data_IF_223354089951
#
_entry.id   IF_223354089951
#
_cell.length_a   1.000
_cell.length_b   1.000
_cell.length_c   1.000
_cell.angle_alpha   90.00
_cell.angle_beta   90.00
_cell.angle_gamma   90.00
#
_symmetry.space_group_name_H-M   'P 1'
#
loop_
_entity.id
_entity.type
_entity.pdbx_description
1 polymer ?
#
# COMPACT_ATOMS: atom_id res chain seq x y z
N UNK A 1 -2.08 -39.92 3.71
CA UNK A 1 -0.49 -39.27 3.27
C UNK A 1 -1.05 -39.58 1.52
N UNK A 2 -1.65 -38.25 0.86
CA UNK A 2 -2.08 -38.23 -0.35
C UNK A 2 -0.69 -38.53 -1.27
N UNK A 3 -0.42 -39.37 -2.08
CA UNK A 3 0.73 -39.20 -3.16
C UNK A 3 -0.16 -39.33 -4.33
N UNK A 4 0.05 -38.04 -4.93
CA UNK A 4 -0.36 -37.44 -6.42
C UNK A 4 0.51 -38.34 -7.51
N UNK A 5 0.32 -39.51 -7.88
CA UNK A 5 1.06 -39.72 -9.26
C UNK A 5 0.94 -39.00 -10.57
N UNK A 6 1.56 -38.39 -10.89
CA UNK A 6 1.60 -37.29 -12.01
C UNK A 6 2.48 -37.82 -13.51
N UNK A 7 1.87 -37.19 -14.80
CA UNK A 7 2.37 -37.65 -15.82
C UNK A 7 3.81 -36.57 -15.73
N UNK A 8 4.83 -37.34 -16.02
CA UNK A 8 6.15 -36.92 -16.74
C UNK A 8 5.97 -35.89 -17.81
N UNK A 9 6.86 -34.64 -17.71
CA UNK A 9 6.37 -33.44 -18.55
C UNK A 9 5.31 -32.56 -18.15
N UNK A 10 4.60 -32.83 -16.90
CA UNK A 10 3.82 -31.49 -16.61
C UNK A 10 4.35 -30.19 -16.33
N UNK A 11 3.53 -29.25 -16.80
CA UNK A 11 3.75 -27.41 -16.54
C UNK A 11 3.84 -27.24 -15.07
N UNK A 12 4.66 -26.29 -14.84
CA UNK A 12 4.61 -26.06 -13.07
C UNK A 12 3.19 -25.67 -12.69
N UNK A 13 2.67 -24.63 -13.88
CA UNK A 13 1.31 -23.53 -13.65
C UNK A 13 0.33 -24.96 -13.64
N UNK A 14 -0.16 -26.02 -14.22
CA UNK A 14 -0.84 -26.50 -14.32
C UNK A 14 -0.99 -27.07 -13.06
N UNK A 15 0.82 -28.01 -12.56
CA UNK A 15 0.53 -28.84 -11.24
C UNK A 15 0.10 -27.60 -10.24
N UNK A 16 0.60 -26.46 -10.21
CA UNK A 16 0.01 -25.66 -9.09
C UNK A 16 -1.65 -25.47 -9.21
N UNK A 17 -2.13 -25.30 -9.58
CA UNK A 17 -3.61 -25.39 -10.44
C UNK A 17 -4.53 -26.38 -9.66
N UNK A 18 -3.66 -27.91 -9.87
CA UNK A 18 -4.60 -28.77 -9.70
C UNK A 18 -4.57 -29.10 -8.11
N UNK A 19 -3.02 -28.76 -7.17
CA UNK A 19 -3.21 -28.86 -5.96
C UNK A 19 -4.02 -27.81 -5.16
N UNK A 20 -4.31 -26.65 -5.77
CA UNK A 20 -4.97 -25.60 -5.14
C UNK A 20 -4.32 -24.18 -4.96
N UNK A 21 -3.09 -24.06 -5.60
CA UNK A 21 -2.41 -22.89 -5.89
C UNK A 21 -2.30 -22.26 -6.54
N UNK A 22 -3.02 -21.63 -6.76
CA UNK A 22 -3.15 -20.03 -7.61
C UNK A 22 -1.86 -19.28 -7.86
N UNK A 23 -1.38 -19.30 -9.12
CA UNK A 23 0.10 -18.64 -10.10
C UNK A 23 -0.49 -17.85 -10.63
N UNK A 24 -0.46 -16.29 -10.44
CA UNK A 24 -1.17 -15.24 -11.28
C UNK A 24 -0.36 -15.58 -12.65
N UNK A 25 -1.47 -14.99 -13.57
CA UNK A 25 -0.86 -14.90 -15.03
C UNK A 25 -1.80 -13.97 -15.91
N UNK A 26 -0.85 -13.68 -16.75
CA UNK A 26 -1.36 -12.49 -17.78
C UNK A 26 -1.40 -12.94 -19.71
N UNK A 27 -0.36 -13.19 -19.78
CA UNK A 27 -0.19 -13.86 -21.38
C UNK A 27 -0.57 -15.55 -21.28
N UNK A 28 -0.49 -16.25 -20.28
CA UNK A 28 -0.61 -17.74 -20.21
C UNK A 28 -2.02 -17.84 -20.76
N UNK A 29 -2.41 -18.81 -21.50
CA UNK A 29 -3.45 -19.21 -22.62
C UNK A 29 -3.78 -20.75 -22.36
N UNK A 30 -3.95 -21.86 -21.45
CA UNK A 30 -3.70 -23.05 -22.07
C UNK A 30 -4.00 -23.90 -23.45
N UNK A 31 -2.93 -24.30 -23.81
CA UNK A 31 -2.96 -25.29 -25.13
C UNK A 31 -2.97 -24.14 -26.35
N UNK A 32 -2.87 -22.69 -25.73
CA UNK A 32 -2.85 -21.49 -26.87
C UNK A 32 -1.51 -20.80 -27.25
N UNK A 33 -1.68 -20.25 -25.77
CA UNK A 33 -0.16 -19.30 -25.84
C UNK A 33 0.54 -19.55 -24.19
N UNK A 34 1.96 -19.76 -24.49
CA UNK A 34 3.11 -20.70 -23.63
C UNK A 34 4.10 -19.55 -23.16
N UNK A 35 4.64 -18.37 -24.04
CA UNK A 35 5.47 -17.77 -24.20
C UNK A 35 6.07 -17.18 -23.02
N UNK A 36 5.49 -16.88 -22.05
CA UNK A 36 6.01 -16.56 -20.55
C UNK A 36 6.54 -14.83 -20.50
N UNK A 37 5.88 -14.27 -21.46
CA UNK A 37 6.33 -13.06 -21.88
C UNK A 37 6.15 -11.77 -20.87
N UNK A 38 5.07 -11.61 -19.98
CA UNK A 38 4.17 -10.71 -18.98
C UNK A 38 5.15 -10.98 -17.98
N UNK A 39 5.99 -12.23 -17.90
CA UNK A 39 6.70 -13.02 -16.55
C UNK A 39 5.72 -12.72 -15.00
N UNK A 40 4.29 -12.18 -14.79
CA UNK A 40 4.08 -12.41 -13.66
C UNK A 40 3.81 -14.09 -13.51
N UNK A 41 3.97 -14.79 -14.18
CA UNK A 41 4.12 -16.36 -13.35
C UNK A 41 5.43 -16.89 -13.10
N UNK A 42 6.18 -15.78 -12.42
CA UNK A 42 7.48 -16.28 -11.93
C UNK A 42 7.55 -16.98 -10.63
N UNK A 43 8.31 -17.97 -10.64
CA UNK A 43 8.74 -19.19 -9.60
C UNK A 43 9.56 -18.79 -9.24
N UNK A 44 10.40 -19.25 -7.67
CA UNK A 44 11.28 -19.43 -7.10
C UNK A 44 11.63 -20.58 -7.30
N UNK A 45 12.93 -21.17 -7.34
CA UNK A 45 13.39 -22.71 -7.35
C UNK A 45 14.43 -22.70 -6.56
N UNK A 46 14.51 -23.46 -5.39
CA UNK A 46 15.77 -23.73 -4.82
C UNK A 46 17.22 -24.57 -4.97
N UNK A 47 18.24 -24.10 -5.11
CA UNK A 47 19.45 -24.20 -6.22
C UNK A 47 19.69 -23.05 -7.30
N UNK A 48 18.40 -22.70 -7.76
CA UNK A 48 18.63 -21.31 -8.60
C UNK A 48 18.48 -20.29 -8.48
N UNK A 49 19.30 -19.69 -9.11
CA UNK A 49 19.54 -18.01 -8.98
C UNK A 49 18.92 -17.08 -9.65
N UNK A 50 18.09 -17.93 -10.96
CA UNK A 50 17.29 -17.12 -11.56
C UNK A 50 15.98 -17.70 -11.52
N UNK A 51 14.66 -16.76 -11.30
CA UNK A 51 13.14 -16.82 -11.27
C UNK A 51 12.77 -18.10 -12.45
N UNK A 52 12.40 -18.53 -12.30
CA UNK A 52 11.77 -19.23 -13.76
C UNK A 52 10.06 -19.39 -14.08
N UNK A 53 10.37 -18.97 -14.77
CA UNK A 53 8.25 -18.84 -15.36
C UNK A 53 7.52 -20.55 -15.42
N UNK A 54 6.33 -19.96 -14.36
CA UNK A 54 5.95 -21.10 -14.52
C UNK A 54 5.22 -21.86 -15.68
N UNK A 55 4.63 -21.48 -16.77
CA UNK A 55 3.90 -21.65 -17.59
C UNK A 55 4.54 -22.34 -19.21
N UNK A 56 5.56 -22.25 -18.89
CA UNK A 56 6.88 -23.04 -19.99
C UNK A 56 7.82 -23.98 -19.08
N UNK A 57 8.15 -24.09 -18.16
CA UNK A 57 8.73 -24.88 -17.47
C UNK A 57 8.12 -26.13 -16.87
N UNK A 58 8.67 -27.18 -17.22
CA UNK A 58 8.62 -28.61 -16.12
C UNK A 58 8.50 -28.68 -15.27
N UNK A 59 8.33 -29.35 -14.12
CA UNK A 59 8.38 -29.98 -12.90
C UNK A 59 9.51 -31.07 -13.06
N UNK A 60 10.51 -31.19 -12.56
CA UNK A 60 11.75 -31.93 -12.20
C UNK A 60 11.70 -32.81 -10.91
N UNK A 61 12.11 -34.22 -10.53
CA UNK A 61 12.14 -34.34 -9.43
C UNK A 61 13.42 -33.67 -8.53
N UNK A 62 13.08 -33.51 -7.40
CA UNK A 62 13.67 -32.57 -6.72
C UNK A 62 13.40 -31.18 -5.98
N UNK A 63 12.74 -31.01 -7.24
CA UNK A 63 12.65 -29.52 -7.39
C UNK A 63 11.55 -28.82 -5.87
N UNK A 64 12.31 -27.92 -5.39
CA UNK A 64 11.25 -27.37 -4.36
C UNK A 64 10.74 -25.41 -4.67
N UNK A 65 9.49 -25.56 -5.43
CA UNK A 65 9.01 -24.25 -5.65
C UNK A 65 8.34 -23.46 -4.68
N UNK A 66 9.09 -21.92 -4.75
CA UNK A 66 8.16 -20.74 -3.89
C UNK A 66 7.61 -19.88 -5.07
N UNK A 67 6.21 -19.66 -4.67
CA UNK A 67 5.39 -19.27 -5.70
C UNK A 67 5.22 -17.58 -5.23
N UNK A 68 5.78 -17.52 -4.03
CA UNK A 68 5.17 -16.09 -3.45
C UNK A 68 6.52 -15.79 -2.80
N UNK A 69 7.74 -16.24 -2.70
CA UNK A 69 8.86 -15.37 -1.76
C UNK A 69 9.03 -13.58 -2.22
N UNK A 70 9.51 -13.51 -1.32
CA UNK A 70 10.13 -11.47 -1.55
C UNK A 70 10.69 -11.19 -2.95
N UNK A 71 11.22 -12.42 -3.40
CA UNK A 71 11.92 -12.44 -4.96
C UNK A 71 11.16 -12.31 -5.71
N UNK A 72 10.33 -13.21 -5.79
CA UNK A 72 8.90 -13.22 -6.70
C UNK A 72 8.01 -12.18 -6.76
N UNK A 73 7.69 -11.67 -5.20
CA UNK A 73 6.46 -10.64 -5.50
C UNK A 73 7.64 -9.37 -5.87
N UNK A 74 8.84 -8.82 -5.76
CA UNK A 74 9.53 -8.00 -6.00
C UNK A 74 9.06 -7.99 -7.88
N UNK A 75 9.65 -8.83 -8.09
CA UNK A 75 9.87 -9.54 -9.98
C UNK A 75 8.55 -9.02 -10.53
N UNK A 76 7.40 -9.42 -9.70
CA UNK A 76 6.06 -9.42 -9.99
C UNK A 76 5.77 -8.17 -9.72
N UNK A 77 5.94 -7.29 -9.24
CA UNK A 77 5.46 -5.69 -9.05
C UNK A 77 5.98 -5.08 -9.87
N UNK A 78 7.46 -5.22 -10.20
CA UNK A 78 8.68 -4.25 -10.98
C UNK A 78 7.84 -4.86 -12.44
N UNK A 79 7.42 -6.48 -13.06
CA UNK A 79 6.55 -6.29 -13.74
C UNK A 79 5.49 -5.66 -14.22
N UNK A 80 4.21 -5.74 -13.12
CA UNK A 80 3.21 -4.87 -13.61
C UNK A 80 3.40 -3.71 -13.21
N UNK A 81 4.22 -2.80 -13.01
CA UNK A 81 4.95 -1.94 -13.07
C UNK A 81 4.93 -0.90 -14.22
N UNK A 82 5.98 -1.93 -15.07
CA UNK A 82 6.25 -2.05 -16.07
C UNK A 82 4.88 -2.06 -17.44
N UNK A 83 4.41 -3.04 -17.48
CA UNK A 83 2.86 -2.97 -17.57
C UNK A 83 2.33 -2.24 -18.25
N UNK A 84 1.68 -1.69 -16.63
CA UNK A 84 1.13 -0.03 -16.25
C UNK A 84 1.51 1.41 -16.81
N UNK A 85 2.81 1.22 -16.89
CA UNK A 85 3.39 2.33 -17.76
C UNK A 85 2.97 2.34 -19.09
N UNK A 86 2.84 1.56 -19.83
CA UNK A 86 2.45 1.23 -21.08
C UNK A 86 1.00 1.05 -21.31
N UNK A 87 0.19 1.07 -20.32
CA UNK A 87 -1.54 0.91 -20.17
C UNK A 87 -2.00 2.42 -20.26
N UNK A 88 -3.44 3.03 -20.73
CA UNK A 88 -3.78 4.31 -20.01
C UNK A 88 -5.03 3.59 -18.85
N UNK A 89 -4.06 4.32 -17.87
CA UNK A 89 -4.90 3.85 -16.57
C UNK A 89 -6.40 4.62 -16.11
N UNK A 90 -6.79 4.36 -17.04
CA UNK A 90 -8.35 4.13 -17.05
C UNK A 90 -9.25 3.32 -16.27
N UNK A 91 -8.81 2.54 -15.63
CA UNK A 91 -9.41 1.27 -14.87
C UNK A 91 -11.00 1.79 -14.27
N UNK A 92 -10.87 3.15 -13.93
CA UNK A 92 -12.10 3.64 -13.39
C UNK A 92 -13.12 3.20 -14.50
N UNK A 93 -13.18 4.15 -15.75
CA UNK A 93 -14.10 3.91 -16.24
C UNK A 93 -13.95 2.83 -17.88
N UNK A 94 -13.05 1.35 -17.27
CA UNK A 94 -12.61 1.04 -18.55
C UNK A 94 -13.69 -0.39 -18.56
N UNK A 95 -14.66 -0.18 -19.22
CA UNK A 95 -15.53 -1.95 -19.53
C UNK A 95 -14.75 -3.25 -18.72
N UNK A 96 -13.95 -3.27 -18.36
CA UNK A 96 -13.17 -4.33 -18.27
C UNK A 96 -13.27 -3.94 -16.40
N UNK A 97 -13.11 -3.31 -16.04
CA UNK A 97 -12.66 -2.81 -14.99
C UNK A 97 -13.88 -4.30 -14.00
N UNK A 98 -13.07 -4.48 -12.64
CA UNK A 98 -13.68 -5.57 -12.51
C UNK A 98 -13.56 -6.97 -12.93
N UNK A 99 -13.25 -7.44 -14.06
CA UNK A 99 -13.25 -8.78 -14.74
C UNK A 99 -11.82 -8.31 -15.20
N UNK A 100 -10.62 -7.06 -14.43
CA UNK A 100 -9.57 -7.55 -15.68
C UNK A 100 -8.49 -7.87 -14.53
N UNK A 101 -7.50 -9.16 -15.59
CA UNK A 101 -6.82 -10.09 -14.13
C UNK A 101 -5.29 -9.09 -14.46
N UNK A 102 -4.79 -8.06 -15.51
CA UNK A 102 -3.91 -7.12 -14.80
C UNK A 102 -4.45 -6.11 -13.79
N UNK A 103 -5.80 -5.83 -13.73
CA UNK A 103 -6.51 -4.95 -12.65
C UNK A 103 -5.94 -6.07 -11.30
N UNK A 104 -6.29 -6.97 -10.94
CA UNK A 104 -7.02 -7.83 -9.67
C UNK A 104 -5.08 -8.11 -9.12
N UNK A 105 -4.34 -8.37 -10.65
CA UNK A 105 -2.85 -8.49 -10.07
C UNK A 105 -2.56 -7.09 -9.56
N UNK A 106 -2.68 -6.29 -10.32
CA UNK A 106 -1.92 -5.52 -9.77
C UNK A 106 -2.34 -4.79 -8.21
N UNK A 107 -3.78 -4.70 -7.65
CA UNK A 107 -4.44 -4.92 -6.71
C UNK A 107 -3.96 -5.45 -5.59
N UNK A 108 -3.46 -6.67 -5.89
CA UNK A 108 -3.18 -7.89 -4.87
C UNK A 108 -2.11 -7.69 -4.58
N UNK A 109 -0.96 -6.84 -5.63
CA UNK A 109 0.58 -6.39 -5.41
C UNK A 109 0.28 -5.18 -4.48
N UNK A 110 -0.50 -4.59 -4.30
CA UNK A 110 -0.76 -3.36 -3.58
C UNK A 110 -0.10 -2.28 -4.92
N UNK A 111 -0.33 -2.11 -5.97
CA UNK A 111 -0.02 -1.21 -6.87
C UNK A 111 -1.90 -0.65 -7.40
N UNK A 112 -1.73 0.08 -7.11
CA UNK A 112 -2.91 1.05 -7.10
C UNK A 112 -4.37 0.87 -6.80
N UNK A 113 -4.94 1.38 -6.03
CA UNK A 113 -6.19 2.39 -5.53
C UNK A 113 -5.47 3.61 -4.95
N UNK A 114 -6.81 4.27 -5.67
CA UNK A 114 -6.70 5.99 -5.31
C UNK A 114 -6.83 5.83 -3.51
N UNK A 115 -7.56 5.08 -3.14
CA UNK A 115 -7.85 5.72 -1.60
C UNK A 115 -6.43 5.32 -0.44
N UNK A 116 -5.00 5.31 -1.50
CA UNK A 116 -4.11 5.80 -0.85
C UNK A 116 -2.74 6.65 -1.31
N UNK A 117 -3.70 7.41 -2.33
CA UNK A 117 -2.71 7.87 -3.37
C UNK A 117 -2.36 9.61 -2.69
N UNK A 118 -3.49 10.19 -1.73
CA UNK A 118 -3.00 11.32 -0.54
C UNK A 118 -2.14 10.75 0.10
N UNK A 119 -2.25 9.90 0.55
CA UNK A 119 -1.09 9.91 2.04
C UNK A 119 0.51 10.16 1.94
N UNK A 120 0.88 10.36 0.25
CA UNK A 120 2.20 11.05 -0.36
C UNK A 120 1.91 12.72 0.54
N UNK A 121 0.63 12.96 0.44
CA UNK A 121 0.78 14.63 0.23
C UNK A 121 0.61 14.70 1.91
N UNK A 122 0.99 15.95 2.06
CA UNK A 122 0.64 16.59 3.51
C UNK A 122 -0.88 17.17 3.88
N UNK A 123 -0.79 16.30 5.08
CA UNK A 123 -2.15 15.94 5.49
C UNK A 123 -3.49 14.98 5.19
N UNK A 124 -2.92 14.18 4.31
CA UNK A 124 -3.35 13.72 3.39
C UNK A 124 -4.06 11.98 3.70
N UNK A 125 -3.53 11.84 4.90
CA UNK A 125 -3.76 10.30 5.73
C UNK A 125 -4.73 10.69 6.59
N UNK A 126 -4.57 12.08 7.31
CA UNK A 126 -6.03 12.49 8.07
C UNK A 126 -7.23 13.00 6.94
N UNK A 127 -7.03 13.46 6.21
CA UNK A 127 -8.12 13.95 4.95
C UNK A 127 -8.55 12.55 4.86
N UNK A 128 -7.99 11.60 4.26
CA UNK A 128 -8.48 10.22 4.64
C UNK A 128 -9.44 9.20 5.60
N UNK A 129 -8.73 9.61 6.42
CA UNK A 129 -9.20 9.20 7.77
C UNK A 129 -11.01 10.13 7.89
N UNK A 130 -10.81 11.31 7.94
CA UNK A 130 -11.78 12.20 8.17
C UNK A 130 -13.22 11.77 6.82
N UNK A 131 -12.54 11.89 5.42
CA UNK A 131 -13.53 11.29 5.07
C UNK A 131 -14.20 9.99 5.26
N UNK A 132 -13.18 8.99 5.36
CA UNK A 132 -13.95 8.16 6.01
C UNK A 132 -14.83 8.14 7.58
N UNK A 133 -14.39 8.81 8.29
CA UNK A 133 -15.25 9.47 9.59
C UNK A 133 -16.70 9.83 9.32
N UNK A 134 -16.45 10.99 8.19
CA UNK A 134 -17.71 11.87 7.48
C UNK A 134 -18.93 10.44 7.22
N UNK A 135 -18.66 9.54 6.14
CA UNK A 135 -19.03 8.54 6.22
C UNK A 135 -19.94 7.82 7.00
N UNK A 136 -19.11 7.12 8.07
CA UNK A 136 -19.52 6.65 9.26
C UNK A 136 -20.69 7.54 10.08
N UNK A 137 -20.26 8.55 10.37
CA UNK A 137 -21.47 9.48 10.89
C UNK A 137 -22.70 9.58 10.24
N UNK A 138 -22.26 10.21 8.75
CA UNK A 138 -23.51 10.65 8.11
C UNK A 138 -24.23 9.27 7.01
N UNK A 139 -23.63 8.24 6.94
CA UNK A 139 -24.09 7.41 5.65
C UNK A 139 -23.60 7.80 4.61
N UNK A 140 -23.04 9.23 4.05
CA UNK A 140 -22.93 9.70 2.50
C UNK A 140 -21.77 10.93 2.98
N UNK A 141 -20.64 9.98 1.64
CA UNK A 141 -19.55 11.01 1.49
C UNK A 141 -19.59 11.94 1.29
N UNK A 142 -18.35 12.89 2.19
CA UNK A 142 -18.08 14.46 1.86
C UNK A 142 -17.97 14.79 0.52
N UNK A 143 -18.26 16.25 0.22
CA UNK A 143 -17.70 16.59 -1.50
C UNK A 143 -16.20 16.60 -1.42
N UNK A 144 -15.74 16.76 -2.73
CA UNK A 144 -14.36 16.26 -2.91
C UNK A 144 -13.64 17.26 -2.59
N UNK A 145 -14.09 18.65 -2.15
CA UNK A 145 -13.60 19.63 -1.74
C UNK A 145 -13.37 20.43 -0.17
N UNK A 146 -14.10 19.24 0.53
CA UNK A 146 -14.77 19.12 1.89
C UNK A 146 -13.59 19.74 2.69
N UNK A 147 -12.51 19.09 2.48
CA UNK A 147 -11.37 19.38 3.40
C UNK A 147 -10.07 20.35 2.32
N UNK A 148 -9.99 21.08 1.40
CA UNK A 148 -9.26 22.21 0.88
C UNK A 148 -8.46 22.51 1.83
N UNK A 149 -7.38 22.84 1.99
CA UNK A 149 -6.96 24.05 2.99
C UNK A 149 -6.65 24.95 2.73
N UNK A 150 -7.07 25.86 3.56
CA UNK A 150 -6.85 27.10 3.35
C UNK A 150 -5.59 27.76 4.42
N UNK A 151 -4.49 28.25 3.71
CA UNK A 151 -3.01 28.76 4.32
C UNK A 151 -3.41 29.19 5.96
N UNK A 152 -2.42 28.56 6.81
CA UNK A 152 -1.76 28.96 7.70
C UNK A 152 -1.08 29.86 8.07
N UNK A 153 -0.72 30.77 8.66
CA UNK A 153 0.05 31.80 8.92
C UNK A 153 1.19 31.69 9.98
N UNK A 154 0.69 30.59 10.68
CA UNK A 154 1.68 30.56 12.23
C UNK A 154 2.63 29.39 12.26
N UNK A 155 2.83 28.52 10.92
CA UNK A 155 3.84 27.49 10.50
C UNK A 155 2.80 25.75 10.92
N UNK A 156 1.56 26.11 11.44
CA UNK A 156 0.53 25.12 11.05
C UNK A 156 -0.19 25.74 10.31
N UNK A 157 -1.33 24.49 9.82
CA UNK A 157 -2.48 24.75 9.18
C UNK A 157 -3.73 24.40 9.73
N UNK A 158 -4.72 25.24 9.95
CA UNK A 158 -5.66 24.87 10.43
C UNK A 158 -6.99 25.06 9.68
N UNK A 159 -8.15 24.19 9.85
CA UNK A 159 -9.23 24.04 9.18
C UNK A 159 -10.52 23.55 10.09
N UNK A 160 -11.57 24.39 10.20
CA UNK A 160 -12.84 23.61 10.73
C UNK A 160 -13.91 23.02 9.72
N UNK A 161 -14.44 22.33 9.72
CA UNK A 161 -15.76 21.75 9.00
C UNK A 161 -16.51 20.73 10.06
N UNK A 162 -17.95 20.59 9.39
CA UNK A 162 -19.05 19.93 10.19
C UNK A 162 -19.07 18.59 9.31
N UNK A 163 -19.18 17.34 10.44
CA UNK A 163 -19.64 16.30 10.53
C UNK A 163 -20.96 16.31 11.06
N UNK A 164 -22.13 16.36 10.24
CA UNK A 164 -23.29 16.04 10.71
C UNK A 164 -23.32 17.53 11.53
N UNK A 165 -23.81 17.74 12.94
CA UNK A 165 -24.18 18.42 13.96
C UNK A 165 -22.96 19.19 14.79
N UNK A 166 -22.03 18.35 14.15
CA UNK A 166 -20.11 18.53 15.38
C UNK A 166 -19.72 19.16 14.50
N UNK A 167 -18.96 20.31 15.07
CA UNK A 167 -17.83 21.21 14.43
C UNK A 167 -16.90 20.53 14.75
N UNK A 168 -15.62 20.35 13.66
CA UNK A 168 -14.13 19.37 14.24
C UNK A 168 -13.58 20.54 13.96
N UNK A 169 -12.32 20.94 14.74
CA UNK A 169 -11.55 21.73 14.78
C UNK A 169 -9.77 20.85 14.49
N UNK A 170 -9.71 21.24 13.29
CA UNK A 170 -8.44 20.42 12.95
C UNK A 170 -6.98 20.97 12.96
N UNK A 171 -5.62 20.68 13.25
CA UNK A 171 -4.37 21.31 12.67
C UNK A 171 -3.46 20.39 11.89
N UNK A 172 -2.55 20.61 10.87
CA UNK A 172 -1.53 20.01 9.95
C UNK A 172 -0.91 20.71 10.65
N UNK A 173 0.66 20.04 11.42
CA UNK A 173 1.95 21.04 11.28
C UNK A 173 2.45 20.21 10.87
N UNK A 174 3.95 20.48 9.90
CA UNK A 174 5.19 20.33 8.94
C UNK A 174 6.14 20.93 9.97
N UNK A 175 6.96 20.20 10.57
CA UNK A 175 8.53 20.36 11.01
C UNK A 175 8.23 20.44 12.26
N UNK A 176 9.13 19.70 13.42
CA UNK A 176 9.14 19.41 14.82
C UNK A 176 9.64 21.21 15.42
N UNK A 177 9.87 21.43 15.08
CA UNK A 177 9.85 22.95 15.54
C UNK A 177 8.48 23.79 15.82
N UNK A 178 8.00 23.41 14.25
CA UNK A 178 6.55 24.07 14.76
C UNK A 178 5.21 23.09 15.38
N UNK A 179 5.52 21.90 15.02
CA UNK A 179 5.32 20.73 16.26
C UNK A 179 5.32 20.81 17.75
N UNK A 180 6.54 21.68 18.23
CA UNK A 180 6.78 22.00 19.82
C UNK A 180 6.29 23.27 19.56
N UNK A 181 5.98 24.52 18.76
CA UNK A 181 5.51 25.84 19.17
C UNK A 181 3.33 25.91 18.95
N UNK A 182 2.81 24.81 18.27
CA UNK A 182 1.88 24.04 18.35
C UNK A 182 1.52 23.71 19.82
N UNK A 183 2.51 23.35 20.19
CA UNK A 183 2.17 22.06 21.59
C UNK A 183 2.17 22.82 22.86
N UNK A 184 3.27 24.12 22.60
CA UNK A 184 3.03 25.09 23.92
C UNK A 184 1.81 25.71 23.73
N UNK A 185 1.22 26.20 22.43
CA UNK A 185 0.30 27.17 21.95
C UNK A 185 -1.21 26.34 23.06
N UNK A 186 -1.30 24.94 22.42
CA UNK A 186 -2.15 24.22 23.24
C UNK A 186 -2.19 24.20 24.70
N UNK A 187 -0.95 24.15 25.53
CA UNK A 187 -0.93 23.93 26.42
C UNK A 187 -1.40 25.01 27.10
N UNK A 188 -1.12 25.99 26.37
CA UNK A 188 -1.47 27.48 27.23
C UNK A 188 -2.72 27.71 26.62
N UNK A 189 -3.36 27.26 26.23
CA UNK A 189 -5.10 27.59 25.92
C UNK A 189 -5.23 28.24 24.84
N UNK A 190 -4.21 28.65 23.99
CA UNK A 190 -4.37 29.96 23.57
C UNK A 190 -4.62 29.74 21.56
N UNK A 191 -4.96 27.91 21.60
CA UNK A 191 -5.55 27.09 20.50
C UNK A 191 -6.04 25.94 20.93
N UNK A 192 -7.57 25.66 20.17
CA UNK A 192 -8.66 24.32 20.70
C UNK A 192 -8.05 23.63 19.08
N UNK A 193 -7.93 22.50 19.34
CA UNK A 193 -8.29 21.41 18.30
C UNK A 193 -8.97 20.29 18.59
N UNK A 194 -9.76 19.29 17.85
CA UNK A 194 -9.76 18.09 17.75
C UNK A 194 -8.66 16.77 17.71
N UNK A 195 -8.22 17.25 16.09
CA UNK A 195 -7.44 16.01 15.68
C UNK A 195 -6.38 16.67 15.10
N UNK A 196 -5.23 16.37 15.36
CA UNK A 196 -3.83 17.08 14.98
C UNK A 196 -2.66 16.68 14.07
N UNK A 197 -2.49 16.34 12.55
CA UNK A 197 -1.42 15.57 12.16
C UNK A 197 -0.25 16.32 12.00
N UNK A 198 0.49 15.45 12.52
CA UNK A 198 2.25 16.06 13.40
C UNK A 198 3.35 15.34 12.14
N UNK A 199 3.91 15.79 11.12
CA UNK A 199 4.79 15.66 10.33
C UNK A 199 6.03 16.22 10.84
N UNK A 200 7.06 15.24 10.60
CA UNK A 200 8.48 15.29 10.85
C UNK A 200 9.25 16.47 10.04
N UNK A 201 9.03 16.47 8.58
CA UNK A 201 9.43 16.51 7.46
C UNK A 201 8.50 18.37 7.25
N UNK A 202 9.53 19.36 6.84
CA UNK A 202 8.57 21.01 6.33
C UNK A 202 7.70 20.46 5.22
N UNK A 203 8.22 19.79 3.67
CA UNK A 203 6.94 19.69 3.08
C UNK A 203 6.15 18.83 2.70
N UNK A 204 6.30 17.95 4.29
CA UNK A 204 5.20 16.64 4.80
C UNK A 204 6.18 15.66 3.79
N UNK A 205 5.33 14.34 3.60
CA UNK A 205 6.10 12.98 2.71
C UNK A 205 6.90 13.65 1.36
N UNK A 206 6.11 14.82 0.59
CA UNK A 206 6.27 15.02 -0.63
C UNK A 206 7.75 15.46 -0.43
N UNK A 207 8.10 15.93 0.65
CA UNK A 207 9.33 16.98 0.99
C UNK A 207 9.87 16.22 1.37
N UNK A 208 10.05 15.00 2.02
CA UNK A 208 10.76 13.76 2.91
C UNK A 208 11.61 14.61 2.39
N UNK A 209 13.33 13.95 3.58
CA UNK A 209 14.90 14.29 3.25
C UNK A 209 15.22 13.31 2.17
N UNK A 210 14.44 12.09 2.00
CA UNK A 210 14.49 10.59 0.58
C UNK A 210 14.20 11.33 -0.46
N UNK A 211 13.90 12.09 -0.68
CA UNK A 211 13.12 12.40 -2.16
C UNK A 211 14.37 13.26 -3.01
N UNK A 212 13.87 13.30 -4.29
CA UNK A 212 14.76 13.85 -5.18
C UNK A 212 14.64 15.60 -5.04
N UNK A 213 16.12 15.98 -5.41
CA UNK A 213 16.25 17.56 -5.51
C UNK A 213 16.69 17.65 -6.63
N UNK A 214 15.98 18.92 -7.03
CA UNK A 214 16.41 19.36 -8.32
C UNK A 214 16.44 20.48 -8.33
N UNK A 215 18.08 20.99 -8.88
CA UNK A 215 18.37 22.35 -8.91
C UNK A 215 18.37 23.11 -7.85
N UNK A 216 18.73 22.52 -6.94
CA UNK A 216 18.49 22.94 -5.24
C UNK A 216 17.21 23.26 -4.86
N UNK A 217 16.38 23.07 -5.77
CA UNK A 217 15.14 23.03 -5.31
C UNK A 217 13.79 21.80 -4.83
N UNK A 218 13.46 21.99 -3.51
CA UNK A 218 12.36 21.07 -2.79
C UNK A 218 11.51 21.48 -3.66
N UNK A 219 10.60 20.45 -4.22
CA UNK A 219 9.82 20.08 -5.45
C UNK A 219 8.05 19.90 -4.89
N UNK A 220 8.19 19.70 -3.14
CA UNK A 220 7.05 19.14 -2.78
C UNK A 220 5.58 19.70 -3.28
N UNK A 221 5.35 20.55 -2.72
CA UNK A 221 4.26 21.88 -3.95
C UNK A 221 3.47 21.24 -4.92
N UNK A 222 4.64 20.94 -6.02
CA UNK A 222 4.41 20.45 -7.33
C UNK A 222 4.11 18.87 -7.21
N UNK A 223 4.71 18.24 -6.18
CA UNK A 223 4.16 16.43 -6.14
C UNK A 223 2.68 16.40 -5.28
N UNK A 224 2.70 17.32 -4.85
CA UNK A 224 1.32 17.59 -3.85
C UNK A 224 0.58 17.85 -4.58
N UNK A 225 0.64 18.47 -5.62
CA UNK A 225 -0.66 19.49 -6.70
C UNK A 225 -1.06 17.93 -7.56
N UNK A 226 0.40 17.25 -8.17
CA UNK A 226 0.29 16.21 -8.45
C UNK A 226 -0.55 14.74 -7.93
N UNK A 227 -0.61 14.90 -6.54
CA UNK A 227 -1.51 13.43 -5.88
C UNK A 227 -2.64 14.19 -5.53
N UNK A 228 -3.03 15.11 -5.46
CA UNK A 228 -4.40 15.66 -5.52
C UNK A 228 -5.27 15.25 -7.06
N UNK A 229 -4.45 16.11 -8.02
CA UNK A 229 -4.85 16.34 -9.31
C UNK A 229 -5.42 13.91 -9.83
N UNK A 230 -4.07 13.56 -9.32
CA UNK A 230 -4.54 12.16 -9.38
C UNK A 230 -5.77 11.65 -8.71
N UNK A 231 -5.76 12.04 -7.55
CA UNK A 231 -7.01 11.45 -6.40
C UNK A 231 -7.98 12.09 -7.27
N UNK A 232 -8.34 13.44 -7.58
CA UNK A 232 -9.48 13.57 -7.95
C UNK A 232 -10.09 13.25 -9.53
N UNK A 233 -9.17 12.27 -9.86
CA UNK A 233 -9.56 11.71 -11.40
C UNK A 233 -9.74 10.64 -10.94
N UNK A 234 -9.52 9.72 -9.92
CA UNK A 234 -9.80 8.46 -9.87
C UNK A 234 -11.62 8.47 -9.08
N UNK A 235 -11.99 7.04 -9.77
CA UNK A 235 -13.34 6.92 -9.28
C UNK A 235 -13.30 6.01 -7.99
N UNK A 236 -12.52 5.48 -7.19
CA UNK A 236 -12.64 5.34 -6.10
C UNK A 236 -11.40 5.39 -5.55
N UNK A 237 -11.90 6.90 -4.40
CA UNK A 237 -10.91 7.45 -4.00
C UNK A 237 -11.43 7.23 -2.21
N UNK A 238 -12.52 6.88 -1.72
CA UNK A 238 -12.55 6.27 -0.57
C UNK A 238 -12.57 4.67 0.23
N UNK A 239 -11.33 5.05 1.27
CA UNK A 239 -10.46 3.56 1.67
C UNK A 239 -11.84 2.52 1.68
N UNK A 240 -12.84 2.87 2.73
CA UNK A 240 -14.33 2.03 2.77
C UNK A 240 -14.79 1.45 1.71
N UNK A 241 -14.80 2.45 0.69
CA UNK A 241 -15.41 1.79 -0.68
C UNK A 241 -14.77 0.65 -1.55
N UNK A 242 -13.29 0.63 -1.20
CA UNK A 242 -12.26 -0.39 -1.48
C UNK A 242 -12.76 -1.82 -1.40
N UNK A 243 -13.00 -2.72 -2.76
CA UNK A 243 -12.80 -3.73 -2.53
C UNK A 243 -11.84 -4.72 -1.98
N UNK A 244 -11.08 -4.41 -2.09
CA UNK A 244 -9.97 -5.37 -1.89
C UNK A 244 -9.97 -4.84 -0.29
N UNK A 245 -9.94 -3.72 0.44
CA UNK A 245 -10.20 -2.92 1.95
C UNK A 245 -11.68 -4.15 2.52
N UNK A 246 -12.33 -3.98 1.94
CA UNK A 246 -14.06 -5.04 2.59
C UNK A 246 -13.71 -6.41 2.49
N UNK A 247 -13.24 -6.79 1.16
CA UNK A 247 -12.71 -8.11 1.28
C UNK A 247 -11.83 -8.77 2.27
N UNK A 248 -10.37 -8.08 2.77
CA UNK A 248 -9.90 -8.48 3.65
C UNK A 248 -10.28 -8.36 4.99
N UNK A 249 -11.19 -7.45 5.57
CA UNK A 249 -11.87 -7.25 6.41
C UNK A 249 -13.12 -8.03 6.78
N UNK A 250 -13.87 -8.70 5.76
CA UNK A 250 -15.07 -9.28 5.70
C UNK A 250 -14.76 -10.68 5.79
N UNK A 251 -12.94 -11.15 5.19
CA UNK A 251 -12.58 -12.23 5.20
C UNK A 251 -11.75 -12.88 6.43
N UNK A 252 -10.73 -12.02 7.27
CA UNK A 252 -10.12 -12.12 7.93
C UNK A 252 -10.17 -10.97 9.22
N UNK A 253 -10.12 -9.88 9.50
CA UNK A 253 -10.48 -8.91 10.38
C UNK A 253 -11.56 -8.58 10.80
N UNK A 254 -12.90 -9.48 10.44
CA UNK A 254 -14.22 -9.56 10.57
C UNK A 254 -14.75 -7.81 10.75
N UNK A 255 -14.46 -7.01 11.40
CA UNK A 255 -14.52 -5.64 11.30
C UNK A 255 -13.45 -4.35 12.23
N UNK A 256 -13.48 -3.18 11.89
CA UNK A 256 -12.87 -2.25 12.18
C UNK A 256 -12.39 -2.19 13.68
N UNK A 257 -11.31 -2.18 14.10
CA UNK A 257 -11.31 -1.95 15.87
C UNK A 257 -11.44 -4.06 16.48
N UNK A 258 -11.96 -5.02 15.73
CA UNK A 258 -11.70 -6.09 16.00
C UNK A 258 -10.61 -6.51 17.06
N UNK A 259 -10.38 -7.51 17.83
CA UNK A 259 -9.55 -7.98 18.27
C UNK A 259 -8.21 -8.39 17.70
N UNK A 260 -8.52 -9.24 16.41
CA UNK A 260 -7.61 -9.51 15.40
C UNK A 260 -6.75 -7.86 14.57
N UNK A 261 -7.83 -7.59 14.22
CA UNK A 261 -7.15 -5.64 13.72
C UNK A 261 -6.20 -4.61 14.94
N UNK A 262 -7.28 -4.96 16.46
CA UNK A 262 -6.15 -4.44 16.99
C UNK A 262 -4.82 -5.22 17.37
N UNK A 263 -4.80 -6.04 18.05
CA UNK A 263 -3.49 -6.99 17.49
C UNK A 263 -2.25 -6.77 16.23
N UNK A 264 -3.04 -6.40 14.94
CA UNK A 264 -2.22 -6.57 13.92
C UNK A 264 -1.88 -5.46 12.92
N UNK A 265 -2.82 -4.12 13.64
CA UNK A 265 -2.99 -2.89 13.36
C UNK A 265 -2.45 -1.96 14.14
N UNK A 266 -2.37 -2.04 15.34
CA UNK A 266 -2.62 -0.86 16.53
C UNK A 266 -1.39 -1.27 17.02
N UNK A 267 -0.83 -0.67 17.92
CA UNK A 267 0.82 -0.26 18.72
C UNK A 267 0.45 0.51 20.00
N UNK A 268 0.95 0.41 20.44
CA UNK A 268 1.21 0.85 22.06
C UNK A 268 2.60 2.23 22.22
N UNK A 269 2.62 2.69 21.97
CA UNK A 269 3.65 4.17 22.60
C UNK A 269 4.35 4.01 23.29
N UNK A 270 3.92 3.13 24.05
CA UNK A 270 5.08 2.64 25.41
C UNK A 270 5.89 1.36 25.02
N UNK A 271 5.06 0.38 24.11
CA UNK A 271 4.94 -1.38 23.91
C UNK A 271 6.49 -1.25 23.58
N UNK A 272 7.01 -0.36 22.84
CA UNK A 272 7.99 -0.03 21.85
C UNK A 272 9.37 -0.35 22.44
N UNK A 273 10.04 -1.66 23.01
CA UNK A 273 11.08 -1.66 23.35
C UNK A 273 12.28 -1.73 22.47
N UNK A 274 12.82 -0.06 22.14
CA UNK A 274 13.41 0.17 20.92
C UNK A 274 14.89 -0.78 21.34
N UNK A 275 15.32 -1.90 20.64
CA UNK A 275 16.62 -2.31 20.94
C UNK A 275 18.07 -1.37 20.28
N UNK A 276 18.04 -0.31 21.25
CA UNK A 276 19.73 0.57 20.94
C UNK A 276 20.72 -0.16 19.94
N UNK A 277 20.94 0.25 18.91
CA UNK A 277 22.03 -0.72 18.24
C UNK A 277 22.58 -2.11 17.86
N UNK A 278 21.24 -3.00 16.87
CA UNK A 278 21.33 -4.17 16.96
C UNK A 278 22.89 -4.10 16.34
N UNK A 279 23.75 -4.62 16.75
CA UNK A 279 24.81 -5.36 16.08
C UNK A 279 25.19 -6.54 15.39
N UNK A 280 24.96 -6.79 14.37
CA UNK A 280 25.41 -7.92 13.58
C UNK A 280 26.72 -8.48 13.28
N UNK A 281 26.93 -9.33 14.03
CA UNK A 281 28.66 -10.16 13.74
C UNK A 281 28.36 -11.49 13.08
N UNK A 282 29.22 -11.98 12.03
CA UNK A 282 29.17 -12.93 11.30
C UNK A 282 30.37 -13.88 11.65
N UNK A 283 30.13 -14.74 12.32
CA UNK A 283 30.99 -15.94 12.42
C UNK A 283 31.44 -17.21 11.49
N UNK A 284 32.82 -17.76 11.68
CA UNK A 284 33.01 -18.52 10.32
C UNK A 284 32.37 -19.90 10.19
N UNK A 285 31.80 -20.17 10.79
CA UNK A 285 30.45 -21.82 10.57
C UNK A 285 29.29 -21.78 10.24
N UNK A 286 29.18 -20.71 9.54
CA UNK A 286 27.66 -20.67 8.30
C UNK A 286 26.40 -21.01 9.18
N UNK A 287 26.35 -21.20 10.61
CA UNK A 287 24.84 -20.80 11.36
C UNK A 287 24.63 -19.75 11.17
N UNK A 288 23.53 -19.31 11.30
CA UNK A 288 22.40 -18.31 11.34
C UNK A 288 21.57 -18.85 12.44
N UNK A 289 21.84 -18.30 13.71
CA UNK A 289 20.75 -18.53 14.76
C UNK A 289 20.02 -17.25 14.63
N UNK A 290 19.01 -17.02 15.00
CA UNK A 290 17.33 -16.00 15.09
C UNK A 290 17.05 -16.93 16.37
N UNK A 291 17.73 -16.11 17.42
CA UNK A 291 16.84 -15.93 19.09
C UNK A 291 16.40 -14.54 18.86
N UNK A 292 14.54 -14.95 18.82
CA UNK A 292 13.98 -13.83 19.07
C UNK A 292 14.12 -14.05 20.48
#
# INVERSE_FOLDING_TARGET
MCSFYRKEGSKIIDVASEIGIKIPKLCFLKDINEIGACRICSVEVEGTNKLLTSCNNVVEEGMVIKTNSPKVRKARRTNIELLLSQHDFRCATCVRSGNCSLQEIANNLGIGSGAGVIFGATGGVMEAALRSAYYFVTGENPSLDAFESVRGQQGWRDLSFSIARNQIDIAVVSGLRNARNLLEALKRGKVKYDFVEVMACPGGCAGGGGQPIKDGCELAGKRIDKLYNLDKEMSLRYSHENPAIQKIYSDYFDKANSELAHKLLHTDHFAWNMALSPVISVMEDKEFDFNI
#
